data_IF_041844791055
#
_entry.id   IF_041844791055
#
_cell.length_a   1.000
_cell.length_b   1.000
_cell.length_c   1.000
_cell.angle_alpha   90.00
_cell.angle_beta   90.00
_cell.angle_gamma   90.00
#
_symmetry.space_group_name_H-M   'P 1'
#
loop_
_entity.id
_entity.type
_entity.pdbx_description
1 polymer ?
#
# COMPACT_ATOMS: atom_id res chain seq x y z
N UNK A 1 3.00 -2.81 -11.89
CA UNK A 1 2.64 -3.13 -10.72
C UNK A 1 3.99 -4.53 -10.61
N UNK A 2 4.60 -4.93 -9.50
CA UNK A 2 5.97 -5.72 -9.84
C UNK A 2 5.52 -6.74 -8.65
N UNK A 3 5.08 -7.91 -8.71
CA UNK A 3 4.92 -9.23 -7.39
C UNK A 3 5.78 -9.60 -7.04
N UNK A 4 6.10 -9.88 -5.82
CA UNK A 4 7.24 -10.08 -4.76
C UNK A 4 7.50 -12.22 -4.93
N UNK A 5 8.01 -12.69 -4.77
CA UNK A 5 8.46 -13.81 -4.47
C UNK A 5 8.29 -14.46 -2.76
N UNK A 6 7.21 -14.99 -2.35
CA UNK A 6 6.64 -15.45 -0.63
C UNK A 6 5.69 -14.82 -0.60
N UNK A 7 4.90 -13.70 -1.25
CA UNK A 7 3.59 -12.93 -1.12
C UNK A 7 2.91 -13.20 -1.96
N UNK A 8 2.51 -14.30 -2.26
CA UNK A 8 1.46 -14.84 -3.60
C UNK A 8 0.18 -13.92 -2.72
N UNK A 9 -0.27 -14.61 -1.89
CA UNK A 9 -1.61 -13.90 -1.47
C UNK A 9 -1.99 -12.40 -1.10
N UNK A 10 -0.69 -11.66 -0.51
CA UNK A 10 -0.53 -10.55 -0.26
C UNK A 10 -0.73 -9.78 -1.95
N UNK A 11 0.18 -9.88 -2.84
CA UNK A 11 0.62 -9.54 -3.99
C UNK A 11 -1.03 -9.53 -4.49
N UNK A 12 -2.11 -10.54 -4.49
CA UNK A 12 -3.02 -11.05 -5.38
C UNK A 12 -4.02 -9.97 -4.74
N UNK A 13 -4.10 -9.84 -3.23
CA UNK A 13 -5.47 -8.63 -2.93
C UNK A 13 -4.59 -7.35 -2.67
N UNK A 14 -3.62 -6.93 -2.71
CA UNK A 14 -2.86 -5.33 -3.14
C UNK A 14 -3.32 -5.62 -4.58
N UNK A 15 -3.02 -6.02 -5.75
CA UNK A 15 -3.67 -5.84 -6.99
C UNK A 15 -5.01 -5.83 -7.02
N UNK A 16 -5.42 -6.79 -6.59
CA UNK A 16 -6.94 -6.84 -6.43
C UNK A 16 -7.20 -5.13 -6.18
N UNK A 17 -7.26 -4.89 -4.71
CA UNK A 17 -7.34 -3.33 -4.40
C UNK A 17 -7.69 -2.46 -5.17
N UNK A 18 -6.75 -2.17 -6.05
CA UNK A 18 -6.46 -0.77 -6.92
C UNK A 18 -7.31 -1.49 -8.08
N UNK A 19 -7.59 -2.69 -9.20
CA UNK A 19 -8.22 -3.00 -9.74
C UNK A 19 -9.94 -2.68 -9.21
N UNK A 20 -10.31 -2.93 -8.30
CA UNK A 20 -11.42 -2.66 -7.37
C UNK A 20 -11.57 -0.87 -7.64
N UNK A 21 -10.52 -0.16 -6.80
CA UNK A 21 -10.52 1.54 -6.82
C UNK A 21 -10.67 1.84 -8.69
N UNK A 22 -10.31 1.33 -9.45
CA UNK A 22 -10.09 1.78 -10.33
C UNK A 22 -11.85 1.46 -11.31
N UNK A 23 -12.38 0.41 -10.89
CA UNK A 23 -13.62 -0.03 -11.46
C UNK A 23 -14.71 0.95 -10.37
N UNK A 24 -14.18 0.95 -9.14
CA UNK A 24 -15.67 2.00 -8.52
C UNK A 24 -15.40 3.42 -8.78
N UNK A 25 -13.74 4.09 -8.94
CA UNK A 25 -13.99 5.52 -9.40
C UNK A 25 -15.21 5.78 -10.86
N UNK A 26 -14.64 4.44 -11.96
CA UNK A 26 -15.61 4.63 -12.86
C UNK A 26 -16.85 4.82 -12.91
N UNK A 27 -17.50 3.98 -12.00
CA UNK A 27 -18.66 3.80 -11.19
C UNK A 27 -19.90 5.50 -10.42
N UNK A 28 -19.09 5.54 -9.60
CA UNK A 28 -19.17 7.12 -8.36
C UNK A 28 -19.09 8.15 -9.29
N UNK A 29 -18.45 8.46 -10.50
CA UNK A 29 -17.49 10.12 -10.82
C UNK A 29 -18.57 10.81 -11.26
N UNK A 30 -19.65 10.28 -11.96
CA UNK A 30 -20.83 11.14 -12.25
C UNK A 30 -21.30 11.41 -10.90
N UNK A 31 -21.59 10.82 -9.71
CA UNK A 31 -22.03 11.23 -8.56
C UNK A 31 -20.99 12.01 -7.49
N UNK A 32 -20.28 13.19 -8.38
CA UNK A 32 -19.09 13.45 -7.63
C UNK A 32 -18.68 13.30 -6.23
N UNK A 33 -18.22 11.39 -6.52
CA UNK A 33 -17.31 10.76 -5.50
C UNK A 33 -16.44 10.60 -6.24
N UNK A 34 -14.85 11.22 -5.43
CA UNK A 34 -13.30 10.69 -5.91
C UNK A 34 -12.97 9.36 -4.86
N UNK A 35 -12.83 8.86 -5.71
CA UNK A 35 -11.79 7.28 -5.52
C UNK A 35 -10.43 7.54 -5.40
N UNK A 36 -9.48 7.01 -5.15
CA UNK A 36 -8.34 6.83 -5.16
C UNK A 36 -7.80 5.99 -4.18
N UNK A 37 -6.21 5.54 -4.45
CA UNK A 37 -5.40 4.07 -3.96
C UNK A 37 -4.09 4.83 -3.82
N UNK A 38 -3.69 4.94 -2.20
CA UNK A 38 -2.32 5.03 -1.91
C UNK A 38 -1.61 3.74 -2.08
N UNK A 39 -0.70 3.53 -2.02
CA UNK A 39 0.41 2.65 -2.82
C UNK A 39 1.88 2.55 -1.87
N UNK A 40 1.98 2.49 -0.65
CA UNK A 40 3.51 2.70 -0.43
C UNK A 40 4.29 1.82 -0.27
N UNK A 41 5.90 2.32 -0.08
CA UNK A 41 6.59 1.66 -0.26
C UNK A 41 7.13 1.22 1.12
N UNK A 42 7.95 0.61 1.82
CA UNK A 42 8.43 0.11 2.90
C UNK A 42 8.25 1.36 4.19
N UNK A 43 7.12 0.91 4.82
CA UNK A 43 6.81 2.18 5.83
C UNK A 43 7.00 1.52 7.54
N UNK A 44 7.77 2.10 8.19
CA UNK A 44 8.03 1.77 9.59
C UNK A 44 7.22 2.08 10.44
N UNK A 45 6.13 0.68 10.69
CA UNK A 45 5.19 0.00 11.00
C UNK A 45 5.30 -1.58 11.86
N UNK A 46 4.45 -1.81 13.01
CA UNK A 46 4.45 -2.90 13.42
C UNK A 46 4.13 -4.22 12.94
N UNK A 47 3.85 -4.16 11.52
CA UNK A 47 3.41 -4.82 10.56
C UNK A 47 4.59 -6.37 10.67
N UNK A 48 5.78 -5.88 10.76
CA UNK A 48 7.21 -7.08 10.77
C UNK A 48 6.91 -7.70 12.29
N UNK A 49 6.57 -6.98 13.57
CA UNK A 49 6.36 -7.59 14.33
C UNK A 49 5.55 -8.63 14.95
N UNK A 50 4.27 -8.55 13.82
CA UNK A 50 3.48 -10.15 13.88
C UNK A 50 3.99 -11.21 12.69
N UNK A 51 5.17 -11.09 12.17
CA UNK A 51 5.59 -11.81 11.43
C UNK A 51 6.81 -12.90 12.28
N UNK A 52 7.12 -14.64 12.11
CA UNK A 52 7.74 -15.03 12.53
C UNK A 52 8.75 -14.30 12.29
N UNK A 53 10.49 -14.82 12.84
CA UNK A 53 11.28 -14.27 13.30
C UNK A 53 11.84 -14.89 11.48
N UNK A 54 11.67 -16.29 11.22
CA UNK A 54 12.02 -16.69 9.57
C UNK A 54 11.33 -15.94 8.72
N UNK A 55 10.00 -15.38 8.85
CA UNK A 55 9.28 -14.76 7.57
C UNK A 55 9.67 -13.44 7.41
N UNK A 56 9.94 -12.65 8.93
CA UNK A 56 10.60 -11.17 8.87
C UNK A 56 11.92 -11.64 8.21
N UNK A 57 12.78 -12.07 8.29
CA UNK A 57 14.01 -12.12 7.91
C UNK A 57 14.39 -11.71 6.04
N UNK A 58 12.57 -12.74 5.75
CA UNK A 58 13.07 -13.35 4.20
C UNK A 58 12.33 -12.14 3.82
N UNK A 59 10.84 -11.53 4.72
CA UNK A 59 10.89 -10.22 3.65
C UNK A 59 11.36 -9.12 3.70
N UNK A 60 11.77 -9.27 5.03
CA UNK A 60 12.63 -7.83 4.74
C UNK A 60 14.00 -7.58 4.13
N UNK A 61 14.66 -8.53 3.79
CA UNK A 61 15.55 -8.49 2.87
C UNK A 61 15.87 -7.84 1.99
N UNK A 62 14.92 -7.62 0.94
CA UNK A 62 14.91 -6.56 0.03
C UNK A 62 14.30 -5.18 0.33
N UNK A 63 14.24 -4.71 1.58
CA UNK A 63 14.35 -3.51 1.79
C UNK A 63 15.29 -3.15 2.31
N UNK A 64 16.66 -3.87 2.58
CA UNK A 64 17.73 -3.72 3.11
C UNK A 64 18.19 -2.71 2.57
N UNK A 65 18.94 -1.93 3.10
CA UNK A 65 19.18 -0.09 2.22
C UNK A 65 18.58 0.89 2.34
N UNK A 66 16.99 0.41 2.16
CA UNK A 66 15.73 1.32 1.86
C UNK A 66 15.91 2.36 3.18
N UNK A 67 15.63 3.48 2.72
CA UNK A 67 15.28 4.54 4.12
C UNK A 67 13.67 4.55 4.01
N UNK A 68 13.44 3.52 5.33
CA UNK A 68 11.63 3.45 5.47
C UNK A 68 11.07 4.92 5.40
N UNK A 69 9.95 4.66 4.83
CA UNK A 69 8.81 5.69 5.41
C UNK A 69 8.17 5.84 6.25
N UNK A 70 7.77 6.99 7.06
CA UNK A 70 7.32 7.28 8.66
C UNK A 70 5.93 7.07 8.41
N UNK A 71 4.89 7.23 9.52
CA UNK A 71 3.84 7.35 9.38
C UNK A 71 3.19 7.96 9.18
N UNK A 72 4.08 9.61 8.98
CA UNK A 72 3.41 10.89 8.67
C UNK A 72 3.34 11.28 7.31
N UNK A 73 4.65 10.29 6.39
CA UNK A 73 4.60 10.31 5.00
C UNK A 73 3.11 9.83 4.16
N UNK A 74 2.42 8.86 4.78
CA UNK A 74 1.86 8.16 4.43
C UNK A 74 0.27 9.60 4.89
N UNK A 75 0.18 9.77 6.20
CA UNK A 75 -0.61 10.46 6.68
C UNK A 75 -0.83 12.39 5.55
N UNK A 76 0.41 12.48 5.25
CA UNK A 76 0.70 13.85 4.34
C UNK A 76 -0.40 13.49 3.00
N UNK A 77 0.36 12.51 2.56
CA UNK A 77 -0.49 12.09 1.24
C UNK A 77 -2.24 12.12 1.16
N UNK A 78 -2.28 11.73 2.08
CA UNK A 78 -3.88 11.19 2.80
C UNK A 78 -4.41 12.27 2.59
N UNK A 79 -3.64 13.38 3.35
CA UNK A 79 -4.16 14.70 3.51
C UNK A 79 -4.19 15.64 2.46
N UNK A 80 -3.16 15.66 1.17
CA UNK A 80 -3.28 16.13 0.45
C UNK A 80 -4.22 15.46 -0.11
N UNK A 81 -4.66 13.91 -0.88
CA UNK A 81 -5.79 13.41 -1.62
C UNK A 81 -6.88 14.08 -1.22
N UNK A 82 -7.61 14.43 0.14
CA UNK A 82 -8.92 14.82 0.96
C UNK A 82 -8.86 16.27 0.61
N UNK A 83 -7.97 17.19 0.82
CA UNK A 83 -8.35 18.62 0.83
C UNK A 83 -7.99 19.69 -0.43
N UNK A 84 -7.72 18.83 -1.24
CA UNK A 84 -7.23 19.47 -2.82
C UNK A 84 -7.90 18.92 -3.70
N UNK A 85 -8.60 20.03 -4.62
CA UNK A 85 -9.73 19.97 -5.46
C UNK A 85 -9.17 19.69 -6.40
#
# INVERSE_FOLDING_TARGET
>A
RRARVGAGVYNATKFGVCALTESLRQEVTSRHVRVSVVEPGYVKTELDTHMTAENREKTMKPFMGIVALEAEDIADIITFIVTRH
#
